data_IF_020955999916
#
_entry.id   IF_020955999916
#
_cell.length_a   1.000
_cell.length_b   1.000
_cell.length_c   1.000
_cell.angle_alpha   90.00
_cell.angle_beta   90.00
_cell.angle_gamma   90.00
#
_symmetry.space_group_name_H-M   'P 1'
#
loop_
_entity.id
_entity.type
_entity.pdbx_description
1 polymer ?
#
# COMPACT_ATOMS: atom_id res chain seq x y z
N UNK A 1 -9.24 37.73 -5.68
CA UNK A 1 -9.57 36.29 -6.61
C UNK A 1 -9.19 35.12 -5.91
N UNK A 2 -10.19 34.01 -5.70
CA UNK A 2 -9.62 32.76 -5.12
C UNK A 2 -8.88 31.83 -6.51
N UNK A 3 -8.09 31.67 -6.15
CA UNK A 3 -6.87 30.81 -7.00
C UNK A 3 -7.51 29.47 -7.23
N UNK A 4 -8.25 29.52 -7.96
CA UNK A 4 -8.38 28.08 -8.71
C UNK A 4 -7.52 26.70 -8.29
N UNK A 5 -7.70 26.01 -7.50
CA UNK A 5 -7.31 24.45 -7.34
C UNK A 5 -6.44 24.36 -8.71
N UNK A 6 -5.81 23.98 -8.89
CA UNK A 6 -4.75 23.60 -10.05
C UNK A 6 -5.16 22.04 -10.36
N UNK A 7 -6.09 21.77 -11.42
CA UNK A 7 -6.63 20.85 -11.36
C UNK A 7 -5.35 19.66 -11.75
N UNK A 8 -5.70 18.84 -11.40
CA UNK A 8 -5.23 17.79 -10.88
C UNK A 8 -5.23 17.05 -12.57
N UNK A 9 -4.00 16.59 -13.00
CA UNK A 9 -3.59 15.91 -14.08
C UNK A 9 -2.91 15.03 -13.92
N UNK A 10 -3.43 13.32 -14.12
CA UNK A 10 -2.97 12.40 -13.67
C UNK A 10 -1.72 11.76 -14.91
N UNK A 11 -1.07 11.48 -13.95
CA UNK A 11 0.26 11.17 -15.02
C UNK A 11 0.43 9.28 -14.63
N UNK A 12 1.16 8.87 -15.26
CA UNK A 12 1.99 7.48 -15.24
C UNK A 12 3.38 7.42 -15.30
N UNK A 13 4.19 7.35 -15.07
CA UNK A 13 5.78 7.25 -14.90
C UNK A 13 6.00 5.82 -15.01
N UNK A 14 7.19 5.68 -15.80
CA UNK A 14 8.64 4.60 -15.45
C UNK A 14 8.90 5.03 -14.61
N UNK A 15 9.66 4.24 -13.85
CA UNK A 15 10.65 4.34 -13.04
C UNK A 15 12.17 3.65 -13.47
N UNK A 16 13.09 4.90 -13.83
CA UNK A 16 14.23 4.31 -13.94
C UNK A 16 15.49 3.62 -13.37
N UNK A 17 16.61 3.98 -14.03
CA UNK A 17 18.03 4.22 -12.65
C UNK A 17 18.15 5.05 -11.57
N UNK A 18 17.49 6.21 -11.82
CA UNK A 18 16.88 7.41 -10.72
C UNK A 18 15.71 8.18 -11.18
N UNK A 19 15.23 8.60 -9.96
CA UNK A 19 14.28 9.93 -10.35
C UNK A 19 14.38 10.76 -11.03
N UNK A 20 13.40 11.22 -12.05
CA UNK A 20 13.95 12.55 -13.03
C UNK A 20 13.60 13.64 -12.04
N UNK A 21 13.50 14.59 -12.23
CA UNK A 21 13.24 15.95 -11.48
C UNK A 21 11.62 16.21 -11.43
N UNK A 22 11.03 15.68 -13.00
CA UNK A 22 9.80 15.63 -13.25
C UNK A 22 8.70 14.79 -12.26
N UNK A 23 9.62 13.95 -12.18
CA UNK A 23 8.63 12.62 -11.13
C UNK A 23 8.75 12.90 -9.80
N UNK A 24 9.97 14.07 -9.31
CA UNK A 24 10.08 14.79 -7.52
C UNK A 24 8.75 15.43 -7.47
N UNK A 25 8.64 16.62 -8.96
CA UNK A 25 8.12 17.69 -8.80
C UNK A 25 6.48 17.31 -8.55
N UNK A 26 6.08 16.27 -9.49
CA UNK A 26 4.87 15.45 -9.34
C UNK A 26 4.24 15.36 -8.15
N UNK A 27 5.83 14.78 -7.53
CA UNK A 27 4.86 13.58 -5.83
C UNK A 27 5.14 15.26 -5.37
N UNK A 28 5.84 15.69 -5.16
CA UNK A 28 5.94 16.71 -4.04
C UNK A 28 4.32 17.70 -4.39
N UNK A 29 4.36 18.05 -5.63
CA UNK A 29 2.72 18.82 -5.70
C UNK A 29 1.85 18.21 -5.33
N UNK A 30 1.65 16.50 -5.59
CA UNK A 30 -0.06 16.06 -5.47
C UNK A 30 0.12 14.94 -4.62
N UNK A 31 1.59 14.63 -3.88
CA UNK A 31 0.93 13.55 -2.62
C UNK A 31 1.46 12.30 -3.41
N UNK A 32 0.92 12.01 -4.35
CA UNK A 32 1.26 10.88 -5.19
C UNK A 32 1.47 10.52 -6.37
N UNK A 33 1.94 9.50 -6.60
CA UNK A 33 2.90 8.99 -8.27
C UNK A 33 2.97 7.61 -8.08
N UNK A 34 2.08 7.25 -9.62
CA UNK A 34 2.07 5.94 -10.08
C UNK A 34 3.15 5.48 -10.94
N UNK A 35 3.97 4.67 -11.33
CA UNK A 35 4.72 3.81 -11.78
C UNK A 35 4.03 2.10 -12.90
N UNK A 36 4.38 2.71 -13.95
CA UNK A 36 4.00 1.18 -14.50
C UNK A 36 5.24 0.64 -14.83
N UNK A 37 4.68 -1.02 -14.23
CA UNK A 37 5.51 -1.81 -15.22
C UNK A 37 6.35 -1.61 -13.71
N UNK A 38 6.60 -2.09 -13.02
CA UNK A 38 7.97 -2.16 -11.41
C UNK A 38 7.84 -3.51 -11.32
N UNK A 39 6.67 -4.79 -11.10
CA UNK A 39 6.87 -5.88 -11.65
C UNK A 39 6.29 -6.54 -12.98
N UNK A 40 7.03 -7.35 -13.04
CA UNK A 40 6.39 -8.34 -14.25
C UNK A 40 5.57 -9.06 -13.93
N UNK A 41 4.66 -9.67 -14.80
CA UNK A 41 3.41 -10.57 -14.71
C UNK A 41 4.01 -11.42 -14.11
N UNK A 42 4.90 -12.05 -14.38
CA UNK A 42 5.39 -13.36 -14.16
C UNK A 42 5.63 -13.10 -12.55
N UNK A 43 6.73 -11.98 -12.01
CA UNK A 43 6.59 -11.52 -10.75
C UNK A 43 5.52 -12.04 -9.94
N UNK A 44 4.22 -10.57 -10.45
CA UNK A 44 2.93 -10.66 -9.73
C UNK A 44 2.67 -12.17 -9.39
N UNK A 45 2.31 -13.11 -10.40
CA UNK A 45 1.89 -14.43 -10.22
C UNK A 45 2.61 -15.25 -9.37
N UNK A 46 4.19 -15.34 -9.20
CA UNK A 46 5.15 -15.60 -7.60
C UNK A 46 4.05 -15.16 -6.71
N UNK A 47 4.06 -13.90 -6.60
CA UNK A 47 3.57 -13.37 -5.19
C UNK A 47 2.20 -13.94 -4.70
N UNK A 48 1.91 -13.80 -5.28
CA UNK A 48 -0.19 -14.61 -5.72
C UNK A 48 0.27 -15.48 -5.08
N UNK A 49 1.35 -16.75 -5.08
CA UNK A 49 1.37 -18.10 -5.06
C UNK A 49 2.03 -18.08 -3.83
N UNK A 50 3.13 -17.51 -3.53
CA UNK A 50 3.80 -17.40 -2.10
C UNK A 50 2.40 -16.93 -1.44
N UNK A 51 1.70 -15.69 -1.52
CA UNK A 51 0.72 -15.27 -0.85
C UNK A 51 -0.69 -16.45 -0.40
N UNK A 52 -0.85 -17.34 -1.41
CA UNK A 52 -1.91 -18.41 -1.48
C UNK A 52 -1.34 -19.51 -0.33
N UNK A 53 0.25 -19.83 -0.57
CA UNK A 53 0.52 -20.79 0.68
C UNK A 53 0.25 -20.59 1.82
N UNK A 54 0.69 -18.78 2.13
CA UNK A 54 0.90 -18.48 3.30
C UNK A 54 -0.40 -18.14 3.84
N UNK A 55 -1.36 -18.23 2.99
CA UNK A 55 -3.18 -17.70 3.59
C UNK A 55 -3.72 -19.53 3.87
N UNK A 56 -3.02 -20.59 3.29
CA UNK A 56 -3.78 -21.80 3.55
C UNK A 56 -3.17 -22.03 4.77
N UNK A 57 -1.71 -21.84 4.61
CA UNK A 57 -1.00 -22.23 6.15
C UNK A 57 -2.05 -21.76 7.59
N UNK A 58 -2.20 -20.35 6.96
CA UNK A 58 -2.81 -19.56 8.47
C UNK A 58 -3.96 -19.79 8.90
N UNK A 59 -4.79 -20.19 7.81
CA UNK A 59 -6.66 -21.26 7.82
C UNK A 59 -6.85 -22.40 8.73
N UNK A 60 -5.65 -23.26 8.02
CA UNK A 60 -5.27 -24.66 8.52
C UNK A 60 -5.19 -24.46 9.80
N UNK A 61 -3.98 -23.70 10.55
CA UNK A 61 -3.53 -23.50 11.61
C UNK A 61 -4.58 -22.59 12.68
N UNK A 62 -6.30 -22.32 11.94
CA UNK A 62 -6.34 -21.42 13.25
C UNK A 62 -5.91 -19.99 13.24
N UNK A 63 -4.88 -19.12 12.46
CA UNK A 63 -4.18 -17.86 13.08
C UNK A 63 -4.96 -16.87 13.02
N UNK A 64 -5.20 -15.99 13.87
CA UNK A 64 -6.11 -15.22 14.04
C UNK A 64 -5.81 -13.70 13.90
N UNK A 65 -4.00 -13.73 14.29
CA UNK A 65 -3.25 -12.61 14.43
C UNK A 65 -1.96 -12.87 14.32
N UNK A 66 -1.04 -11.56 13.98
CA UNK A 66 0.61 -11.73 13.42
C UNK A 66 1.06 -10.65 14.73
N UNK A 67 2.06 -10.46 14.97
CA UNK A 67 2.20 -9.76 15.98
C UNK A 67 1.36 -9.01 17.24
N UNK A 68 0.26 -9.72 17.06
CA UNK A 68 -0.37 -9.17 17.81
C UNK A 68 -1.32 -8.22 16.73
N UNK A 69 -1.74 -8.31 15.25
CA UNK A 69 -2.05 -7.13 14.75
C UNK A 69 -3.03 -8.07 14.37
N UNK A 70 -4.48 -8.07 14.04
CA UNK A 70 -5.64 -8.80 13.74
C UNK A 70 -5.82 -9.25 12.20
N UNK A 71 -6.03 -10.15 11.89
CA UNK A 71 -6.52 -10.64 10.23
C UNK A 71 -7.49 -9.96 9.61
N UNK A 72 -7.84 -9.96 8.84
CA UNK A 72 -8.99 -9.66 8.34
C UNK A 72 -9.71 -10.92 7.66
N UNK A 73 -10.59 -11.48 7.95
CA UNK A 73 -11.49 -12.10 7.38
C UNK A 73 -12.81 -12.30 6.60
N UNK A 74 -12.19 -13.03 5.01
CA UNK A 74 -14.04 -12.94 4.49
C UNK A 74 -14.28 -13.97 4.20
N UNK A 75 -15.03 -14.13 2.81
CA UNK A 75 -15.52 -15.04 2.14
C UNK A 75 -15.38 -15.10 0.37
N UNK A 76 -14.72 -15.90 0.11
CA UNK A 76 -14.37 -15.92 -1.39
C UNK A 76 -16.11 -16.41 -2.42
N UNK A 77 -16.15 -15.76 -3.39
CA UNK A 77 -17.07 -15.95 -4.47
C UNK A 77 -18.16 -17.03 -4.13
N UNK A 78 -17.37 -18.44 -4.29
CA UNK A 78 -17.85 -19.76 -3.58
C UNK A 78 -17.83 -20.14 -1.97
N UNK A 79 -17.80 -18.66 -1.24
CA UNK A 79 -18.12 -18.90 0.16
C UNK A 79 -16.98 -20.12 1.02
N UNK A 80 -16.08 -19.92 0.48
CA UNK A 80 -14.87 -20.30 1.12
C UNK A 80 -14.01 -19.32 2.18
N UNK A 81 -13.66 -20.08 3.32
CA UNK A 81 -12.88 -18.60 4.29
C UNK A 81 -11.63 -18.29 3.06
N UNK A 82 -11.49 -17.08 3.61
CA UNK A 82 -10.24 -16.58 3.22
C UNK A 82 -9.85 -14.97 3.95
N UNK A 83 -8.44 -14.65 3.84
CA UNK A 83 -7.62 -13.59 4.81
C UNK A 83 -7.65 -12.20 3.81
N UNK A 84 -8.44 -11.42 3.63
CA UNK A 84 -9.01 -10.36 2.81
C UNK A 84 -7.62 -9.56 3.18
N UNK A 85 -6.51 -9.41 4.98
CA UNK A 85 -5.76 -9.01 5.20
C UNK A 85 -4.82 -9.32 5.76
N UNK A 86 -3.43 -9.78 5.34
CA UNK A 86 -2.43 -10.02 6.14
C UNK A 86 -1.40 -9.38 6.51
N UNK A 87 -0.58 -8.94 7.36
CA UNK A 87 0.37 -8.37 7.43
C UNK A 87 1.09 -9.21 8.05
N UNK A 88 2.98 -8.74 8.12
CA UNK A 88 3.73 -9.06 8.09
C UNK A 88 4.40 -10.46 7.36
N UNK A 89 3.59 -10.81 6.24
CA UNK A 89 3.66 -11.85 4.91
C UNK A 89 5.47 -11.91 4.48
N UNK A 90 6.39 -11.33 4.41
CA UNK A 90 7.60 -11.07 4.33
C UNK A 90 8.33 -11.80 5.60
N UNK A 91 7.74 -12.39 6.48
CA UNK A 91 8.27 -13.36 7.61
C UNK A 91 7.64 -14.54 7.31
N UNK A 92 7.09 -14.84 6.43
CA UNK A 92 6.74 -15.99 5.95
C UNK A 92 7.37 -16.89 4.50
N UNK A 93 8.06 -15.42 3.70
CA UNK A 93 8.06 -16.43 2.56
C UNK A 93 9.40 -15.52 2.34
N UNK A 94 10.28 -16.16 1.88
CA UNK A 94 11.98 -15.60 2.12
C UNK A 94 11.49 -15.02 0.46
N UNK A 95 11.11 -15.71 -1.03
CA UNK A 95 10.74 -14.79 -2.25
C UNK A 95 10.21 -13.38 -1.75
N UNK A 96 8.60 -13.20 -0.61
CA UNK A 96 8.66 -11.73 -0.35
C UNK A 96 10.02 -10.86 0.53
N UNK A 97 10.43 -11.31 1.33
CA UNK A 97 11.45 -11.21 2.16
C UNK A 97 12.79 -10.58 1.19
N UNK A 98 12.93 -11.38 0.27
CA UNK A 98 13.80 -11.02 -0.91
C UNK A 98 13.68 -9.40 -1.54
N UNK A 99 12.19 -9.47 -2.11
CA UNK A 99 11.51 -8.53 -3.01
C UNK A 99 11.84 -6.86 -2.23
N UNK A 100 11.63 -7.32 -0.42
CA UNK A 100 11.91 -6.10 0.00
C UNK A 100 13.27 -5.21 0.19
N UNK A 101 14.24 -6.29 -0.64
CA UNK A 101 16.00 -5.69 -0.97
C UNK A 101 15.90 -4.87 -2.16
N UNK A 102 14.61 -4.98 -3.26
CA UNK A 102 14.93 -4.66 -4.14
C UNK A 102 15.47 -2.57 -4.62
N UNK A 103 16.65 -2.63 -4.63
CA UNK A 103 17.16 -1.43 -4.64
C UNK A 103 16.51 -0.16 -5.51
N UNK A 104 14.64 -0.37 -6.08
CA UNK A 104 14.26 0.62 -6.56
C UNK A 104 13.07 1.54 -5.54
N UNK A 105 13.44 0.43 -3.95
CA UNK A 105 13.25 0.89 -2.93
C UNK A 105 13.54 2.08 -2.29
N UNK A 106 15.26 2.06 -2.49
CA UNK A 106 15.78 2.98 -2.26
C UNK A 106 15.91 4.31 -2.81
N UNK A 107 15.28 3.99 -4.27
CA UNK A 107 15.13 5.40 -5.37
C UNK A 107 14.20 5.85 -4.51
N UNK A 108 12.81 5.53 -4.15
CA UNK A 108 11.68 5.67 -3.70
C UNK A 108 11.80 6.98 -2.54
N UNK A 109 12.92 6.29 -1.68
CA UNK A 109 12.89 7.23 -0.58
C UNK A 109 13.46 8.52 -0.38
N UNK A 110 13.85 8.26 -1.59
CA UNK A 110 14.31 10.22 -2.42
C UNK A 110 12.77 10.91 -2.44
N UNK A 111 11.54 10.72 -2.58
CA UNK A 111 10.65 11.16 -2.89
C UNK A 111 10.39 11.72 -1.11
N UNK A 112 10.56 11.19 -0.04
CA UNK A 112 10.26 11.82 1.28
C UNK A 112 10.99 13.08 1.49
N UNK A 113 11.17 13.55 0.90
CA UNK A 113 11.92 15.15 0.68
C UNK A 113 13.66 15.08 1.86
N UNK A 114 13.84 16.43 2.28
CA UNK A 114 15.08 16.73 3.26
C UNK A 114 15.01 15.24 4.80
N UNK A 115 14.16 14.44 4.84
CA UNK A 115 14.21 13.08 5.63
C UNK A 115 14.76 11.90 4.85
N UNK A 116 15.53 11.59 5.90
CA UNK A 116 16.97 10.04 5.69
C UNK A 116 15.11 9.01 5.87
N UNK A 117 15.05 7.97 5.16
CA UNK A 117 14.10 6.76 5.05
C UNK A 117 14.75 6.02 5.06
N UNK A 118 13.87 4.78 5.77
CA UNK A 118 14.42 3.36 5.03
C UNK A 118 13.13 2.31 5.07
N UNK A 119 13.22 1.39 4.63
CA UNK A 119 12.36 0.15 4.19
C UNK A 119 11.71 -0.18 5.87
N UNK A 120 10.48 -0.25 6.10
CA UNK A 120 10.32 -0.70 7.53
C UNK A 120 10.19 -2.34 7.60
N UNK A 121 10.94 -2.52 8.55
CA UNK A 121 10.63 -4.21 9.07
C UNK A 121 9.87 -4.53 9.84
N UNK A 122 10.06 -4.35 10.79
CA UNK A 122 9.61 -5.20 11.96
C UNK A 122 8.33 -4.01 12.32
N UNK A 123 8.43 -3.07 12.47
CA UNK A 123 7.41 -1.98 13.18
C UNK A 123 5.99 -1.83 11.94
N UNK A 124 4.96 -1.03 12.67
CA UNK A 124 3.92 -1.57 12.24
C UNK A 124 2.71 -2.52 11.47
N UNK A 125 2.98 -3.19 10.34
CA UNK A 125 2.06 -3.82 9.67
C UNK A 125 3.21 -5.20 8.89
N UNK A 126 4.33 -4.56 8.70
CA UNK A 126 5.43 -5.16 7.86
C UNK A 126 4.90 -4.86 6.35
N UNK A 127 5.47 -6.22 5.62
CA UNK A 127 4.47 -5.69 4.21
C UNK A 127 3.31 -6.94 4.48
N UNK A 128 2.34 -5.90 4.31
CA UNK A 128 1.05 -6.30 4.14
C UNK A 128 0.63 -6.36 2.90
N UNK A 129 -0.43 -7.77 2.55
CA UNK A 129 -1.37 -7.88 1.68
C UNK A 129 -3.18 -7.45 2.05
N UNK A 130 -3.60 -6.98 0.75
CA UNK A 130 -4.62 -6.94 0.75
C UNK A 130 -5.48 -7.48 -0.51
N UNK A 131 -6.18 -8.29 0.31
CA UNK A 131 -7.32 -8.91 -1.00
C UNK A 131 -9.40 -8.14 -1.03
N UNK A 132 -9.58 -7.65 -1.79
CA UNK A 132 -10.61 -6.95 -1.65
C UNK A 132 -11.21 -7.85 -2.57
N UNK A 133 -12.35 -8.36 -1.95
CA UNK A 133 -13.42 -8.93 -2.60
C UNK A 133 -14.75 -8.05 -2.98
N UNK A 134 -15.10 -7.58 -4.11
CA UNK A 134 -16.61 -6.72 -4.36
C UNK A 134 -17.66 -7.86 -3.96
N UNK A 135 -18.17 -8.40 -3.06
CA UNK A 135 -19.21 -9.15 -2.79
C UNK A 135 -20.00 -8.50 -1.34
N UNK A 136 -21.77 -8.66 -1.76
CA UNK A 136 -22.42 -8.22 -0.90
C UNK A 136 -22.29 -8.75 0.84
N UNK A 137 -21.93 -10.01 0.91
CA UNK A 137 -21.39 -10.09 2.10
C UNK A 137 -20.14 -10.04 2.57
N UNK A 138 -19.14 -9.24 1.90
CA UNK A 138 -18.06 -9.04 2.18
C UNK A 138 -17.79 -7.79 3.22
N UNK A 139 -17.48 -8.10 4.43
CA UNK A 139 -17.29 -7.40 5.79
C UNK A 139 -16.26 -5.98 5.16
N UNK A 140 -15.16 -6.29 4.31
CA UNK A 140 -13.82 -5.25 3.78
C UNK A 140 -13.49 -5.18 2.26
N UNK A 141 -15.34 -4.64 2.12
CA UNK A 141 -15.95 -4.15 0.38
C UNK A 141 -14.92 -2.85 0.25
N UNK A 142 -15.42 -1.67 1.23
CA UNK A 142 -14.83 -0.18 1.04
C UNK A 142 -13.95 0.06 1.97
N UNK A 143 -13.08 1.02 1.79
CA UNK A 143 -11.94 1.33 2.62
C UNK A 143 -13.04 3.34 2.57
N UNK A 144 -13.32 3.72 3.76
CA UNK A 144 -13.41 4.94 4.00
C UNK A 144 -12.29 5.93 3.85
N UNK A 145 -12.16 7.40 2.88
CA UNK A 145 -11.32 8.12 3.11
C UNK A 145 -10.46 7.99 4.64
N UNK A 146 -9.11 8.12 4.62
CA UNK A 146 -8.80 8.07 5.90
C UNK A 146 -7.40 8.71 5.47
N UNK A 147 -6.58 9.00 6.30
CA UNK A 147 -5.18 9.11 6.47
C UNK A 147 -4.33 7.68 7.41
N UNK A 148 -3.33 7.56 7.44
CA UNK A 148 -2.84 6.43 7.79
C UNK A 148 -1.95 6.91 9.49
N UNK A 149 -2.10 8.55 9.10
CA UNK A 149 -1.62 8.86 10.85
C UNK A 149 -2.00 9.24 12.06
N UNK A 150 -3.73 9.45 11.82
CA UNK A 150 -4.25 9.53 13.20
C UNK A 150 -4.21 8.94 14.22
N UNK A 151 -4.00 7.54 14.08
CA UNK A 151 -3.56 6.78 15.79
C UNK A 151 -2.34 7.26 15.69
N UNK A 152 -1.06 7.34 15.84
CA UNK A 152 -0.19 7.89 16.13
C UNK A 152 -0.51 8.87 16.83
N UNK A 153 -0.72 9.96 16.33
CA UNK A 153 -1.39 11.65 17.24
C UNK A 153 -1.84 11.25 18.46
N UNK A 154 -3.38 10.14 18.34
CA UNK A 154 -4.24 10.02 19.71
C UNK A 154 -2.62 9.15 20.75
N UNK A 155 -2.30 8.81 20.46
CA UNK A 155 -1.27 7.92 21.65
C UNK A 155 -0.27 9.07 21.54
N UNK A 156 -0.13 9.90 21.08
CA UNK A 156 1.10 11.00 21.82
C UNK A 156 2.36 10.92 20.99
N UNK A 157 2.61 9.74 19.75
CA UNK A 157 3.58 9.92 19.25
C UNK A 157 3.95 10.73 18.11
N UNK A 158 4.95 10.76 17.72
CA UNK A 158 5.36 12.22 16.91
C UNK A 158 5.29 11.24 15.60
N UNK A 159 4.55 12.06 15.00
CA UNK A 159 4.36 11.52 13.18
C UNK A 159 5.38 12.18 12.40
N UNK A 160 6.25 10.89 12.02
CA UNK A 160 7.60 11.47 11.09
C UNK A 160 6.82 11.13 9.68
N UNK A 161 7.48 11.57 9.06
CA UNK A 161 7.10 11.31 7.27
C UNK A 161 7.06 10.10 6.54
N UNK A 162 5.81 9.54 6.30
CA UNK A 162 6.14 7.89 5.71
C UNK A 162 5.55 8.32 4.38
N UNK A 163 6.25 7.32 3.85
CA UNK A 163 5.81 6.72 1.92
C UNK A 163 5.33 5.68 1.91
N UNK A 164 3.78 5.67 1.82
CA UNK A 164 3.14 4.43 1.79
C UNK A 164 3.02 3.80 0.36
N UNK A 165 3.50 2.53 -0.18
CA UNK A 165 4.23 1.89 -1.56
C UNK A 165 3.21 0.79 -1.60
N UNK A 166 2.49 1.01 -2.34
CA UNK A 166 1.03 -0.08 -2.97
C UNK A 166 1.78 -0.50 -4.25
N UNK A 167 1.76 -1.84 -3.88
CA UNK A 167 2.04 -2.50 -5.88
C UNK A 167 0.36 -3.38 -6.10
N UNK A 168 0.32 -3.31 -6.98
CA UNK A 168 -1.11 -3.99 -7.20
C UNK A 168 -0.77 -5.35 -8.07
N UNK A 169 -1.03 -6.44 -8.03
CA UNK A 169 -1.05 -7.61 -8.31
C UNK A 169 -1.77 -8.24 -9.48
N UNK A 170 -3.08 -7.60 -9.19
CA UNK A 170 -4.48 -7.49 -10.21
C UNK A 170 -4.70 -6.06 -10.94
N UNK A 171 -5.24 -6.59 -12.01
CA UNK A 171 -5.49 -5.13 -12.48
C UNK A 171 -7.21 -4.47 -11.48
N UNK A 172 -7.05 -3.21 -10.98
CA UNK A 172 -7.62 -2.76 -10.00
C UNK A 172 -8.16 -1.67 -11.09
N UNK A 173 -8.86 -1.63 -11.74
CA UNK A 173 -9.71 -0.23 -12.66
C UNK A 173 -11.03 0.31 -11.28
N UNK A 174 -11.18 1.79 -11.81
CA UNK A 174 -12.21 2.37 -10.83
C UNK A 174 -13.06 1.92 -10.84
N UNK A 175 -13.63 1.32 -11.84
CA UNK A 175 -14.61 0.51 -11.59
C UNK A 175 -14.84 -1.02 -10.55
N UNK A 176 -13.71 -1.51 -10.14
CA UNK A 176 -13.56 -2.61 -9.49
C UNK A 176 -12.46 -2.26 -8.54
N UNK A 177 -13.11 -1.16 -7.53
CA UNK A 177 -12.01 -0.80 -6.34
C UNK A 177 -10.31 -0.32 -6.38
N UNK A 178 -10.57 0.71 -7.26
CA UNK A 178 -9.26 0.73 -7.42
C UNK A 178 -8.99 1.95 -6.45
N UNK A 179 -7.33 2.35 -6.09
CA UNK A 179 -7.30 3.47 -4.76
C UNK A 179 -8.14 4.70 -5.68
N UNK A 180 -8.56 5.33 -4.84
CA UNK A 180 -8.54 6.77 -4.70
C UNK A 180 -7.97 7.54 -3.82
N UNK A 181 -7.44 8.59 -4.25
CA UNK A 181 -6.56 9.86 -3.49
C UNK A 181 -6.86 11.08 -3.71
N UNK A 182 -6.56 11.99 -2.78
CA UNK A 182 -6.74 13.49 -2.84
C UNK A 182 -5.63 14.22 -3.06
N UNK A 183 -5.35 14.33 -4.32
CA UNK A 183 -4.06 14.81 -4.33
C UNK A 183 -4.04 16.62 -4.01
N UNK A 184 -2.49 16.45 -3.84
CA UNK A 184 -2.03 18.06 -2.96
C UNK A 184 -2.78 18.10 -1.38
N UNK A 185 -3.09 16.92 -0.95
CA UNK A 185 -3.57 17.27 0.58
C UNK A 185 -2.73 16.92 2.34
N UNK A 186 -1.32 15.84 1.51
CA UNK A 186 -0.36 15.45 1.78
C UNK A 186 0.61 16.93 2.74
N UNK A 187 0.02 18.61 2.14
CA UNK A 187 1.14 19.56 2.22
C UNK A 187 -0.28 20.57 2.93
N UNK A 188 -1.49 20.03 3.63
CA UNK A 188 -2.83 20.67 4.14
C UNK A 188 -2.29 20.00 5.79
N UNK A 189 -2.81 21.22 6.89
CA UNK A 189 -2.83 20.49 7.92
C UNK A 189 -4.17 19.62 8.33
N UNK A 190 -4.20 18.69 9.12
CA UNK A 190 -4.88 17.95 9.18
C UNK A 190 -6.35 18.27 9.72
N UNK A 191 -6.36 19.83 10.38
CA UNK A 191 -7.34 20.56 10.71
C UNK A 191 -7.90 21.22 9.85
N UNK A 192 -7.84 21.11 8.47
CA UNK A 192 -8.26 21.26 7.28
C UNK A 192 -9.09 20.68 6.43
N UNK A 193 -8.65 19.16 6.94
CA UNK A 193 -9.49 17.96 5.96
C UNK A 193 -10.87 18.12 6.91
#
# INVERSE_FOLDING_TARGET
>A
MKKGTPKFEYKTFTLGDALTEEQKEYFHKYGVIQFKNFISNETAELFIAELAKIEAQWLAEGVEKINGIPLKFGKDPEGKDMIQRMCFTNKYSDVLAEFLKDPRFELLLELLGPYDGRIGADEKDGLVFNHYVNQPNSKFTQMGWHTDSPRDLFLGQKILPMLNVGIHLDKCPSANGGLRVLPGTQNQSILKL
#
